data_IF_563564328548
#
_entry.id   IF_563564328548
#
_cell.length_a   1.000
_cell.length_b   1.000
_cell.length_c   1.000
_cell.angle_alpha   90.00
_cell.angle_beta   90.00
_cell.angle_gamma   90.00
#
_symmetry.space_group_name_H-M   'P 1'
#
loop_
_entity.id
_entity.type
_entity.pdbx_description
1 polymer ?
#
# COMPACT_ATOMS: atom_id res chain seq x y z
N UNK A 1 1.36 -2.24 20.31
CA UNK A 1 1.21 -3.34 19.17
C UNK A 1 -0.02 -3.37 19.25
N UNK A 2 -0.96 -2.62 18.74
CA UNK A 2 -2.49 -3.67 19.56
C UNK A 2 -3.56 -3.84 18.49
N UNK A 3 -3.01 -2.85 17.41
CA UNK A 3 -4.05 -3.22 16.33
C UNK A 3 -3.80 -4.67 15.30
N UNK A 4 -5.47 -5.25 15.12
CA UNK A 4 -5.26 -6.29 15.12
C UNK A 4 -4.39 -6.47 13.16
N UNK A 5 -4.49 -5.74 12.77
CA UNK A 5 -3.63 -5.92 11.19
C UNK A 5 -2.34 -5.46 11.25
N UNK A 6 -1.84 -5.06 12.40
CA UNK A 6 -0.24 -4.96 12.66
C UNK A 6 0.01 -6.08 13.32
N UNK A 7 -0.78 -7.13 14.44
CA UNK A 7 -0.62 -8.32 14.63
C UNK A 7 -0.49 -9.29 13.63
N UNK A 8 -1.93 -9.51 13.01
CA UNK A 8 -1.61 -10.00 11.41
C UNK A 8 -0.76 -9.98 9.91
N UNK A 9 0.38 -8.83 10.49
CA UNK A 9 0.90 -8.54 9.26
C UNK A 9 0.26 -8.53 7.97
N UNK A 10 -1.00 -7.31 8.46
CA UNK A 10 -1.26 -6.71 7.28
C UNK A 10 -1.50 -5.49 7.41
N UNK A 11 -0.50 -5.55 7.16
CA UNK A 11 -0.23 -3.70 7.31
C UNK A 11 1.53 -3.50 6.29
N UNK A 12 1.53 -2.91 5.20
CA UNK A 12 3.02 -2.36 4.58
C UNK A 12 2.75 -0.67 4.35
N UNK A 13 4.17 -0.12 3.89
CA UNK A 13 4.07 1.46 4.08
C UNK A 13 4.13 1.18 1.95
N UNK A 14 3.10 2.42 2.04
CA UNK A 14 3.31 2.50 0.39
C UNK A 14 4.56 3.80 -0.19
N UNK A 15 4.89 3.63 -1.20
CA UNK A 15 5.82 4.79 -1.60
C UNK A 15 5.35 6.00 -1.49
N UNK A 16 5.83 7.10 -1.60
CA UNK A 16 5.72 8.24 -1.42
C UNK A 16 4.51 8.62 -2.79
N UNK A 17 3.66 9.31 -2.84
CA UNK A 17 2.41 9.43 -4.26
C UNK A 17 1.50 10.83 -3.58
N UNK A 18 1.76 11.90 -4.37
CA UNK A 18 0.90 13.04 -3.75
C UNK A 18 -0.81 12.55 -4.18
N UNK A 19 -1.46 12.59 -2.52
CA UNK A 19 -2.91 11.81 -2.85
C UNK A 19 -4.00 13.09 -3.27
N UNK A 20 -3.71 14.48 -3.44
CA UNK A 20 -4.18 15.43 -3.75
C UNK A 20 -3.71 16.16 -4.89
N UNK A 21 -3.72 15.26 -6.09
CA UNK A 21 -2.95 15.92 -7.29
C UNK A 21 -3.88 16.12 -8.53
N UNK A 22 -3.64 15.81 -9.82
CA UNK A 22 -4.45 15.13 -11.46
C UNK A 22 -4.46 14.09 -11.39
N UNK A 23 -4.90 13.90 -12.55
CA UNK A 23 -5.47 12.58 -13.27
C UNK A 23 -3.87 11.09 -13.04
N UNK A 24 -3.07 11.86 -13.20
CA UNK A 24 -1.83 10.70 -13.62
C UNK A 24 -1.70 10.55 -11.72
N UNK A 25 -2.10 11.52 -10.58
CA UNK A 25 -1.56 10.89 -9.99
C UNK A 25 -2.39 9.39 -8.88
N UNK A 26 -3.80 9.54 -9.42
CA UNK A 26 -4.85 8.32 -9.05
C UNK A 26 -3.79 6.78 -9.96
N UNK A 27 -2.96 7.44 -11.09
CA UNK A 27 -2.36 6.01 -11.78
C UNK A 27 -1.57 5.57 -10.51
N UNK A 28 -0.66 6.85 -10.06
CA UNK A 28 0.75 6.51 -9.65
C UNK A 28 0.51 5.97 -8.00
N UNK A 29 -0.86 6.00 -7.61
CA UNK A 29 -1.45 5.85 -6.01
C UNK A 29 -2.29 4.40 -6.57
N UNK A 30 -2.57 3.84 -7.70
CA UNK A 30 -3.05 2.53 -7.99
C UNK A 30 -1.34 1.30 -7.81
N UNK A 31 -0.93 2.18 -8.38
CA UNK A 31 0.37 1.61 -8.63
C UNK A 31 0.92 1.31 -7.26
N UNK A 32 1.49 1.77 -6.78
CA UNK A 32 2.18 2.36 -5.72
C UNK A 32 1.41 1.62 -4.57
N UNK A 33 0.01 1.39 -4.25
CA UNK A 33 -0.76 0.68 -3.23
C UNK A 33 -0.56 -0.75 -4.25
N UNK A 34 -0.70 -1.21 -5.31
CA UNK A 34 -0.67 -2.55 -5.72
C UNK A 34 1.15 -3.11 -5.53
N UNK A 35 1.78 -2.42 -5.38
CA UNK A 35 3.21 -2.65 -5.44
C UNK A 35 3.23 -3.41 -3.59
N UNK A 36 2.59 -2.38 -2.85
CA UNK A 36 2.82 -2.63 -1.69
C UNK A 36 1.92 -3.60 -1.44
N UNK A 37 0.92 -4.36 -1.76
CA UNK A 37 -0.24 -5.50 -1.39
C UNK A 37 0.39 -6.56 -2.18
N UNK A 38 1.25 -6.50 -3.08
CA UNK A 38 1.94 -7.71 -3.82
C UNK A 38 3.15 -8.17 -2.64
N UNK A 39 3.86 -7.06 -2.23
CA UNK A 39 5.04 -7.23 -1.17
C UNK A 39 4.38 -8.11 0.15
N UNK A 40 3.08 -7.27 0.49
CA UNK A 40 2.31 -8.42 1.44
C UNK A 40 1.62 -9.30 1.76
N UNK A 41 1.82 -9.99 0.31
CA UNK A 41 1.14 -11.13 0.04
C UNK A 41 1.51 -12.59 0.56
N UNK A 42 0.70 -13.83 1.17
CA UNK A 42 1.46 -14.59 1.30
C UNK A 42 2.39 -15.39 0.42
N UNK A 43 3.46 -15.64 0.93
CA UNK A 43 4.92 -16.29 -0.21
C UNK A 43 4.29 -17.77 -0.10
N UNK A 44 3.50 -18.25 -1.44
CA UNK A 44 3.41 -19.58 -1.25
C UNK A 44 4.66 -20.57 -1.65
#
# INVERSE_FOLDING_TARGET
QAMPFVKKQRVNSVRAVWAYGGAMSLQYMAEAITDSLIELAPKQ
#
